data_IF_496233952152
#
_entry.id   IF_496233952152
#
_cell.length_a   1.000
_cell.length_b   1.000
_cell.length_c   1.000
_cell.angle_alpha   90.00
_cell.angle_beta   90.00
_cell.angle_gamma   90.00
#
_symmetry.space_group_name_H-M   'P 1'
#
loop_
_entity.id
_entity.type
_entity.pdbx_description
1 polymer ?
#
# COMPACT_ATOMS: atom_id res chain seq x y z
N UNK A 1 -0.74 -34.36 1.24
CA UNK A 1 -1.23 -35.05 -0.18
C UNK A 1 -3.21 -34.92 -0.11
N UNK A 2 -3.80 -35.66 1.11
CA UNK A 2 -5.15 -35.41 0.71
C UNK A 2 -5.47 -34.32 0.88
N UNK A 3 -5.03 -33.36 1.88
CA UNK A 3 -5.59 -32.06 1.70
C UNK A 3 -5.42 -31.03 0.47
N UNK A 4 -4.56 -31.85 -0.49
CA UNK A 4 -4.32 -31.09 -1.90
C UNK A 4 -5.20 -31.63 -2.66
N UNK A 5 -5.73 -32.54 -2.75
CA UNK A 5 -6.52 -32.91 -3.64
C UNK A 5 -7.88 -32.75 -3.58
N UNK A 6 -8.38 -32.33 -2.06
CA UNK A 6 -9.99 -32.58 -1.45
C UNK A 6 -9.93 -31.05 -1.59
N UNK A 7 -8.61 -29.88 -1.35
CA UNK A 7 -8.72 -28.73 -1.89
C UNK A 7 -8.79 -28.40 -3.47
N UNK A 8 -8.18 -29.12 -4.01
CA UNK A 8 -8.03 -28.75 -5.66
C UNK A 8 -9.41 -28.92 -6.69
N UNK A 9 -9.82 -30.37 -5.70
CA UNK A 9 -11.35 -30.62 -6.07
C UNK A 9 -12.35 -29.17 -5.86
N UNK A 10 -12.20 -28.82 -4.75
CA UNK A 10 -13.11 -27.77 -3.93
C UNK A 10 -12.84 -26.77 -5.21
N UNK A 11 -11.79 -26.36 -5.19
CA UNK A 11 -12.24 -24.95 -6.09
C UNK A 11 -12.10 -25.54 -7.40
N UNK A 12 -12.19 -26.69 -8.19
CA UNK A 12 -12.23 -26.76 -9.37
C UNK A 12 -13.92 -26.84 -9.71
N UNK A 13 -14.99 -27.75 -8.76
CA UNK A 13 -16.36 -28.12 -9.13
C UNK A 13 -16.89 -26.83 -8.28
N UNK A 14 -16.37 -26.33 -7.04
CA UNK A 14 -17.18 -25.12 -6.50
C UNK A 14 -16.54 -23.00 -7.34
N UNK A 15 -16.26 -23.30 -8.28
CA UNK A 15 -15.66 -22.20 -8.74
C UNK A 15 -15.45 -20.73 -7.87
N UNK A 16 -14.53 -21.80 -6.60
CA UNK A 16 -13.55 -20.66 -5.54
C UNK A 16 -13.02 -19.05 -6.22
N UNK A 17 -13.11 -17.84 -6.27
CA UNK A 17 -12.21 -17.01 -6.57
C UNK A 17 -10.67 -16.94 -5.65
N UNK A 18 -10.00 -18.19 -6.27
CA UNK A 18 -8.71 -17.91 -5.31
C UNK A 18 -7.89 -17.26 -6.50
N UNK A 19 -6.63 -16.64 -5.82
CA UNK A 19 -5.91 -15.51 -6.57
C UNK A 19 -5.58 -16.28 -7.88
N UNK A 20 -5.02 -15.71 -8.60
CA UNK A 20 -3.90 -16.44 -10.10
C UNK A 20 -5.37 -17.09 -10.85
N UNK A 21 -6.62 -17.36 -10.34
CA UNK A 21 -7.50 -17.65 -11.14
C UNK A 21 -8.75 -16.89 -11.86
N UNK A 22 -8.86 -16.77 -13.00
CA UNK A 22 -10.23 -15.74 -13.79
C UNK A 22 -9.79 -14.63 -13.95
N UNK A 23 -10.63 -13.70 -13.59
CA UNK A 23 -10.36 -12.03 -13.57
C UNK A 23 -8.98 -11.61 -12.44
N UNK A 24 -9.12 -12.89 -11.59
CA UNK A 24 -8.17 -12.23 -10.69
C UNK A 24 -6.71 -12.77 -10.94
N UNK A 25 -6.35 -12.95 -11.94
CA UNK A 25 -4.88 -12.99 -12.79
C UNK A 25 -4.51 -12.10 -12.67
N UNK A 26 -2.76 -12.32 -11.40
CA UNK A 26 -1.85 -11.59 -11.13
C UNK A 26 -0.79 -11.54 -12.32
N UNK A 27 -0.34 -10.08 -12.59
CA UNK A 27 0.38 -10.01 -13.54
C UNK A 27 1.33 -10.85 -13.87
N UNK A 28 1.78 -11.23 -14.90
CA UNK A 28 3.00 -12.31 -14.66
C UNK A 28 4.09 -11.80 -15.02
N UNK A 29 5.29 -11.01 -14.04
CA UNK A 29 6.28 -10.89 -14.14
C UNK A 29 7.29 -11.07 -15.24
N UNK A 30 7.31 -12.04 -15.99
CA UNK A 30 7.81 -12.20 -17.20
C UNK A 30 7.20 -12.19 -18.76
N UNK A 31 6.42 -12.02 -18.59
CA UNK A 31 5.32 -11.65 -20.22
C UNK A 31 5.72 -10.51 -20.29
N UNK A 32 6.92 -10.34 -21.39
CA UNK A 32 6.85 -8.67 -22.32
C UNK A 32 5.96 -8.04 -22.59
N UNK A 33 4.47 -8.41 -22.16
CA UNK A 33 3.52 -7.66 -22.40
C UNK A 33 2.91 -6.77 -20.92
N UNK A 34 4.47 -6.10 -20.34
CA UNK A 34 4.17 -4.55 -19.82
C UNK A 34 3.38 -3.72 -20.43
N UNK A 35 1.77 -4.14 -20.81
CA UNK A 35 1.52 -2.96 -21.50
C UNK A 35 1.06 -1.33 -20.58
N UNK A 36 2.53 -0.33 -20.82
CA UNK A 36 2.61 0.64 -20.21
C UNK A 36 1.92 1.39 -19.50
N UNK A 37 2.73 1.48 -18.20
CA UNK A 37 2.56 2.58 -17.37
C UNK A 37 4.34 2.66 -16.69
N UNK A 38 4.79 3.92 -17.40
CA UNK A 38 6.01 3.83 -17.19
C UNK A 38 6.96 3.88 -15.84
N UNK A 39 7.57 2.58 -15.99
CA UNK A 39 8.50 2.46 -14.68
C UNK A 39 10.14 3.13 -15.49
N UNK A 40 10.27 4.51 -15.81
CA UNK A 40 11.65 4.54 -16.15
C UNK A 40 12.50 4.30 -14.62
N UNK A 41 13.33 3.57 -14.27
CA UNK A 41 14.05 3.28 -13.27
C UNK A 41 15.83 3.64 -13.52
N UNK A 42 15.53 5.18 -13.57
CA UNK A 42 16.90 6.25 -13.45
C UNK A 42 16.03 7.37 -13.21
N UNK A 43 15.75 7.99 -12.38
CA UNK A 43 15.97 10.01 -11.98
C UNK A 43 16.12 10.11 -11.07
N UNK A 44 17.30 10.17 -10.64
CA UNK A 44 17.49 11.22 -9.40
C UNK A 44 16.73 12.60 -9.57
N UNK A 45 16.08 13.26 -8.71
CA UNK A 45 15.73 14.20 -8.27
C UNK A 45 14.58 15.16 -9.29
N UNK A 46 13.61 15.46 -8.81
CA UNK A 46 12.99 17.13 -9.54
C UNK A 46 11.73 17.07 -9.90
N UNK A 47 10.54 17.80 -8.66
CA UNK A 47 9.53 18.27 -9.10
C UNK A 47 8.47 17.22 -10.17
N UNK A 48 7.57 16.58 -9.05
CA UNK A 48 6.39 16.21 -9.39
C UNK A 48 5.04 16.92 -8.37
N UNK A 49 5.30 18.16 -7.90
CA UNK A 49 5.01 18.46 -6.63
C UNK A 49 3.40 18.32 -6.25
N UNK A 50 2.58 17.70 -6.99
CA UNK A 50 1.38 17.98 -6.33
C UNK A 50 0.32 16.55 -6.16
N UNK A 51 0.58 15.78 -7.28
CA UNK A 51 -0.45 14.84 -7.74
C UNK A 51 -0.54 13.42 -6.54
N UNK A 52 0.51 13.22 -5.62
CA UNK A 52 0.62 12.70 -4.34
C UNK A 52 0.93 13.40 -2.89
N UNK A 53 1.35 14.78 -3.08
CA UNK A 53 0.95 15.58 -2.08
C UNK A 53 -0.24 15.78 -1.24
N UNK A 54 -1.45 15.91 -2.04
CA UNK A 54 -2.57 15.91 -1.18
C UNK A 54 -2.92 14.66 -0.85
N UNK A 55 -2.82 13.39 -1.25
CA UNK A 55 -3.06 11.80 -0.23
C UNK A 55 -2.26 11.81 0.95
N UNK A 56 -0.74 12.63 0.38
CA UNK A 56 0.27 11.98 1.73
C UNK A 56 -0.33 13.10 2.91
N UNK A 57 -0.46 13.96 2.56
CA UNK A 57 -1.03 15.12 3.54
C UNK A 57 -2.45 14.35 4.15
N UNK A 58 -3.20 14.21 3.44
CA UNK A 58 -4.72 13.77 3.86
C UNK A 58 -4.08 12.23 5.07
N UNK A 59 -3.32 11.33 4.49
CA UNK A 59 -2.35 10.18 5.65
C UNK A 59 -2.07 10.43 6.38
N UNK A 60 -1.06 11.97 6.16
CA UNK A 60 -0.31 12.41 7.31
C UNK A 60 -1.28 13.19 8.40
N UNK A 61 -2.33 13.62 8.25
CA UNK A 61 -2.98 14.09 9.21
C UNK A 61 -4.67 13.43 9.83
N UNK A 62 -4.43 11.97 8.96
CA UNK A 62 -5.30 10.73 9.26
C UNK A 62 -4.54 9.88 10.46
N UNK A 63 -3.02 9.56 10.61
CA UNK A 63 -2.12 9.11 11.24
C UNK A 63 -2.33 10.00 12.53
N UNK A 64 -2.67 11.37 12.47
CA UNK A 64 -2.44 11.88 13.97
C UNK A 64 -1.49 13.21 13.85
N UNK A 65 -0.84 13.17 12.54
CA UNK A 65 -0.29 14.27 12.49
C UNK A 65 1.86 13.82 12.89
N UNK A 66 2.31 14.70 12.50
CA UNK A 66 4.37 14.44 12.27
C UNK A 66 4.14 13.52 13.33
N UNK A 67 4.10 14.54 14.30
CA UNK A 67 4.63 13.89 15.58
C UNK A 67 4.12 12.80 16.06
N UNK A 68 3.49 12.11 15.74
CA UNK A 68 2.65 10.64 15.74
C UNK A 68 3.52 9.83 15.74
N UNK A 69 4.66 10.10 14.40
CA UNK A 69 5.30 9.26 13.46
C UNK A 69 6.43 8.72 14.17
N UNK A 70 6.95 7.94 14.98
CA UNK A 70 8.33 7.78 15.22
C UNK A 70 9.17 7.23 14.40
N UNK A 71 8.57 6.05 12.95
CA UNK A 71 9.71 5.84 11.61
C UNK A 71 8.39 5.40 10.77
N UNK A 72 8.99 5.29 9.77
CA UNK A 72 8.46 5.60 8.45
C UNK A 72 9.49 4.20 7.68
N UNK A 73 8.68 3.54 7.04
CA UNK A 73 9.29 2.61 5.83
C UNK A 73 7.99 2.44 4.82
N UNK A 74 8.71 2.00 3.64
CA UNK A 74 7.62 1.39 2.67
C UNK A 74 8.10 -0.14 2.08
N UNK A 75 7.10 -0.41 1.42
CA UNK A 75 7.69 -1.84 0.85
C UNK A 75 7.27 -1.34 -0.72
N UNK A 76 6.56 -2.52 -1.67
CA UNK A 76 6.05 -2.34 -3.14
C UNK A 76 4.77 -1.75 -2.84
N UNK A 77 4.11 -2.21 -2.07
CA UNK A 77 2.38 -1.78 -1.97
C UNK A 77 2.49 -1.53 -0.39
N UNK A 78 2.81 -1.35 0.43
CA UNK A 78 2.01 -1.04 1.93
C UNK A 78 3.07 -0.30 2.62
N UNK A 79 2.59 1.18 2.81
CA UNK A 79 3.14 1.93 3.70
C UNK A 79 2.92 1.13 5.63
N UNK A 80 4.61 1.09 6.60
CA UNK A 80 4.74 0.65 7.44
C UNK A 80 5.32 1.45 8.39
N UNK A 81 4.87 1.71 9.62
CA UNK A 81 5.06 3.15 10.71
C UNK A 81 4.57 2.68 11.53
N UNK A 82 5.58 3.16 12.51
CA UNK A 82 5.60 3.10 14.01
C UNK A 82 4.88 4.00 14.85
N UNK A 83 3.89 3.99 15.40
CA UNK A 83 3.43 5.20 15.67
C UNK A 83 3.62 5.17 17.51
N UNK A 84 3.57 6.80 18.22
CA UNK A 84 3.11 6.85 19.28
C UNK A 84 2.05 6.45 19.98
N UNK A 85 0.81 6.69 18.83
CA UNK A 85 -0.18 6.42 19.33
C UNK A 85 -1.21 5.98 18.64
N UNK A 86 -1.74 4.85 18.46
CA UNK A 86 -2.63 4.29 17.17
C UNK A 86 -4.16 4.36 17.47
N UNK A 87 -4.28 5.15 18.59
CA UNK A 87 -5.72 5.72 18.85
C UNK A 87 -6.67 6.54 18.21
N UNK A 88 -5.43 7.75 17.93
CA UNK A 88 -5.64 8.91 17.19
C UNK A 88 -5.85 8.54 15.51
N UNK A 89 -5.72 7.54 15.53
CA UNK A 89 -5.89 7.07 14.02
C UNK A 89 -7.31 6.88 13.09
N UNK A 90 -7.43 8.23 11.98
CA UNK A 90 -8.73 7.89 11.77
C UNK A 90 -8.67 7.37 10.36
N UNK A 91 -9.09 5.86 10.23
CA UNK A 91 -8.81 5.36 8.98
C UNK A 91 -9.77 5.07 8.01
N UNK A 92 -10.79 6.20 8.22
CA UNK A 92 -11.69 6.62 6.97
C UNK A 92 -11.13 8.13 6.66
N UNK A 93 -10.73 8.96 6.79
CA UNK A 93 -9.57 9.85 6.20
C UNK A 93 -8.62 9.02 5.31
N UNK A 94 -7.93 8.04 5.79
CA UNK A 94 -6.75 7.18 4.97
C UNK A 94 -7.14 6.71 4.33
N UNK A 95 -8.43 5.90 4.24
CA UNK A 95 -9.39 5.22 3.01
C UNK A 95 -9.49 6.29 1.93
N UNK A 96 -10.33 7.54 2.42
CA UNK A 96 -10.64 8.28 1.42
C UNK A 96 -9.43 9.44 0.81
N UNK A 97 -8.22 8.92 1.34
CA UNK A 97 -7.27 9.44 0.50
C UNK A 97 -6.21 8.33 -0.41
N UNK A 98 -6.94 7.61 -0.58
CA UNK A 98 -6.69 5.82 -1.89
C UNK A 98 -6.09 5.09 -0.89
N UNK A 99 -5.81 5.17 -0.11
CA UNK A 99 -5.52 3.66 0.94
C UNK A 99 -6.69 2.40 0.39
N UNK A 100 -5.81 1.70 0.35
CA UNK A 100 -7.20 0.36 0.09
C UNK A 100 -7.48 -0.02 1.46
N UNK A 101 -6.43 -0.31 2.28
CA UNK A 101 -6.99 -0.51 4.03
C UNK A 101 -5.81 -0.05 5.15
N UNK A 102 -5.83 -0.32 6.34
CA UNK A 102 -5.36 0.23 7.75
C UNK A 102 -5.01 -1.23 8.22
N UNK A 103 -4.31 -1.57 8.78
CA UNK A 103 -4.24 -2.37 9.71
C UNK A 103 -3.00 -2.08 10.54
N UNK A 104 -3.60 -1.93 11.95
CA UNK A 104 -2.87 -1.63 13.04
C UNK A 104 -2.98 -3.49 13.48
N UNK A 105 -1.13 -3.10 14.18
CA UNK A 105 -0.69 -4.37 14.88
C UNK A 105 -0.10 -3.86 16.29
N UNK A 106 -0.70 -4.30 17.48
CA UNK A 106 -0.27 -3.90 18.78
C UNK A 106 -0.68 -2.27 18.71
N UNK A 107 0.17 -1.67 19.74
CA UNK A 107 0.02 -0.47 20.17
C UNK A 107 0.65 0.39 19.63
N UNK A 108 1.57 0.34 18.54
CA UNK A 108 2.48 1.37 17.86
C UNK A 108 2.77 1.14 16.06
N UNK A 109 2.62 -0.08 15.91
CA UNK A 109 2.76 -0.92 14.38
C UNK A 109 1.22 -0.45 13.83
N UNK A 110 1.55 0.08 12.86
CA UNK A 110 0.80 0.53 11.62
C UNK A 110 1.06 0.30 10.49
N UNK A 111 0.28 -0.55 9.25
CA UNK A 111 0.41 -0.36 8.40
C UNK A 111 -0.63 -0.06 7.37
N UNK A 112 -0.31 1.22 6.45
CA UNK A 112 -1.34 1.48 5.57
C UNK A 112 -1.23 0.59 4.10
N UNK A 113 -2.28 0.29 3.34
CA UNK A 113 -2.50 -0.34 1.98
C UNK A 113 -2.85 0.68 0.96
N UNK A 114 -1.87 0.93 -0.15
CA UNK A 114 -2.24 1.78 -0.85
C UNK A 114 -1.69 1.51 -2.27
N UNK A 115 -0.99 0.22 -2.83
CA UNK A 115 -0.56 0.03 -3.82
C UNK A 115 0.38 0.51 -4.64
N UNK A 116 0.75 0.27 -5.86
CA UNK A 116 2.05 0.37 -6.51
C UNK A 116 2.23 2.35 -6.48
N UNK A 117 1.75 3.22 -6.51
CA UNK A 117 2.08 4.40 -5.59
C UNK A 117 2.50 4.50 -4.31
N UNK A 118 2.69 3.42 -3.40
CA UNK A 118 2.95 4.05 -2.45
C UNK A 118 4.63 4.71 -1.69
N UNK A 119 5.49 4.08 -2.88
CA UNK A 119 6.97 5.34 -3.18
C UNK A 119 6.91 6.25 -3.08
N UNK A 120 6.11 7.19 -3.93
CA UNK A 120 5.73 8.10 -4.36
C UNK A 120 4.96 9.37 -2.86
N UNK A 121 3.96 8.12 -2.60
CA UNK A 121 3.27 8.93 -0.68
C UNK A 121 4.49 9.21 -0.36
N UNK A 122 5.32 7.77 0.13
CA UNK A 122 6.20 7.70 1.02
C UNK A 122 7.40 8.89 0.83
N UNK A 123 8.02 9.02 -0.22
CA UNK A 123 9.01 10.73 -0.42
C UNK A 123 8.33 11.58 0.09
N UNK A 124 6.84 12.08 -0.41
CA UNK A 124 6.22 13.05 -0.60
C UNK A 124 5.54 13.50 1.46
N UNK A 125 5.65 12.31 1.96
CA UNK A 125 5.42 12.23 3.37
C UNK A 125 6.67 12.19 4.08
N UNK A 126 8.06 12.26 3.93
CA UNK A 126 9.12 12.40 4.54
C UNK A 126 9.31 14.01 4.06
N UNK A 127 9.15 14.39 2.95
CA UNK A 127 9.36 16.09 2.65
C UNK A 127 8.96 16.75 3.78
N UNK A 128 7.16 16.27 3.48
CA UNK A 128 6.26 16.92 4.34
C UNK A 128 7.01 16.93 6.21
N UNK A 129 7.49 15.79 6.44
CA UNK A 129 8.12 15.34 7.86
C UNK A 129 9.44 16.56 7.67
N UNK A 130 9.78 16.78 7.15
CA UNK A 130 11.23 17.51 6.87
C UNK A 130 10.78 18.99 7.23
N UNK A 131 9.43 19.64 6.34
CA UNK A 131 8.93 20.90 6.06
C UNK A 131 8.09 21.35 8.01
#
# INVERSE_FOLDING_TARGET
>A
VIYYVVFRLAIKVLKLNTPGRGDNLLPDPTSDEATTGDVDENETQTKSTNKYSQPAKQILEGLGGKENIMSLTNCATRLRMELHDNSVIDEAKIKGAGAVGVTQSGKHNTQVIIGTQVQQIADEIEVQMEN
#
